data_IF_072549513908
#
_entry.id   IF_072549513908
#
_cell.length_a   1.000
_cell.length_b   1.000
_cell.length_c   1.000
_cell.angle_alpha   90.00
_cell.angle_beta   90.00
_cell.angle_gamma   90.00
#
_symmetry.space_group_name_H-M   'P 1'
#
loop_
_entity.id
_entity.type
_entity.pdbx_description
1 polymer ?
#
# COMPACT_ATOMS: atom_id res chain seq x y z
N UNK A 1 -5.17 1.54 49.60
CA UNK A 1 -5.60 0.70 49.65
C UNK A 1 -5.37 0.71 47.74
N UNK A 2 -4.88 -0.12 47.02
CA UNK A 2 -4.69 0.01 45.71
C UNK A 2 -5.84 -1.21 45.33
N UNK A 3 -6.64 -0.46 44.89
CA UNK A 3 -8.00 -1.45 43.98
C UNK A 3 -7.34 -2.20 42.82
N UNK A 4 -7.76 -3.26 43.71
CA UNK A 4 -7.02 -4.70 42.46
C UNK A 4 -8.50 -4.55 41.27
N UNK A 5 -7.88 -4.23 40.16
CA UNK A 5 -8.81 -4.77 39.27
C UNK A 5 -8.60 -5.78 38.33
N UNK A 6 -9.80 -6.43 38.76
CA UNK A 6 -10.27 -7.13 38.55
C UNK A 6 -10.43 -8.18 37.12
N UNK A 7 -9.16 -8.31 36.64
CA UNK A 7 -9.21 -8.99 34.89
C UNK A 7 -10.35 -9.53 34.79
N UNK A 8 -11.38 -9.54 34.39
CA UNK A 8 -12.60 -10.58 33.38
C UNK A 8 -11.58 -11.67 32.34
N UNK A 9 -11.42 -12.64 32.81
CA UNK A 9 -10.76 -13.43 32.23
C UNK A 9 -11.44 -13.66 30.83
N UNK A 10 -11.70 -13.04 29.80
CA UNK A 10 -12.48 -13.00 28.19
C UNK A 10 -11.78 -14.46 27.72
N UNK A 11 -12.08 -15.72 27.91
CA UNK A 11 -11.97 -16.68 27.02
C UNK A 11 -12.92 -16.26 25.71
N UNK A 12 -11.59 -16.84 24.47
CA UNK A 12 -11.79 -16.87 23.58
C UNK A 12 -12.55 -18.31 22.89
N UNK A 13 -13.18 -18.22 21.65
CA UNK A 13 -13.76 -19.28 21.07
C UNK A 13 -12.98 -19.91 20.57
N UNK A 14 -13.08 -21.00 20.26
CA UNK A 14 -12.38 -22.16 19.68
C UNK A 14 -12.25 -21.78 18.11
N UNK A 15 -13.09 -20.60 17.73
CA UNK A 15 -13.15 -20.30 15.83
C UNK A 15 -12.13 -18.64 16.49
N UNK A 16 -12.05 -17.61 17.17
CA UNK A 16 -11.66 -16.68 17.59
C UNK A 16 -10.18 -17.57 17.51
N UNK A 17 -9.91 -18.34 18.51
CA UNK A 17 -8.24 -19.00 19.00
C UNK A 17 -8.12 -19.25 16.97
N UNK A 18 -8.56 -20.35 16.63
CA UNK A 18 -8.62 -20.08 14.86
C UNK A 18 -7.98 -18.97 13.73
N UNK A 19 -8.71 -18.35 14.40
CA UNK A 19 -8.62 -16.85 13.64
C UNK A 19 -7.26 -15.80 13.75
N UNK A 20 -7.10 -16.58 15.23
CA UNK A 20 -5.66 -15.73 16.11
C UNK A 20 -4.36 -16.50 15.94
N UNK A 21 -4.71 -17.95 15.57
CA UNK A 21 -3.43 -18.73 15.07
C UNK A 21 -3.18 -18.61 13.78
N UNK A 22 -4.13 -18.21 12.80
CA UNK A 22 -4.04 -17.92 11.16
C UNK A 22 -3.26 -16.53 11.70
N UNK A 23 -3.69 -15.52 12.06
CA UNK A 23 -3.08 -13.97 12.25
C UNK A 23 -1.39 -13.96 13.05
N UNK A 24 -1.54 -14.92 13.93
CA UNK A 24 0.04 -15.33 13.99
C UNK A 24 0.93 -15.94 13.13
N UNK A 25 0.47 -17.15 12.39
CA UNK A 25 1.24 -18.05 11.39
C UNK A 25 1.55 -17.00 9.94
N UNK A 26 0.09 -16.20 9.52
CA UNK A 26 0.85 -15.22 8.60
C UNK A 26 1.95 -14.84 9.46
N UNK A 27 2.70 -13.87 10.06
CA UNK A 27 3.87 -13.07 11.04
C UNK A 27 3.09 -11.49 10.68
N UNK A 28 2.59 -11.22 10.10
CA UNK A 28 2.12 -9.52 9.76
C UNK A 28 1.81 -8.99 11.77
N UNK A 29 0.94 -9.69 12.43
CA UNK A 29 0.08 -9.50 13.96
C UNK A 29 2.01 -9.89 14.79
N UNK A 30 1.62 -8.56 15.68
CA UNK A 30 2.26 -9.31 17.01
C UNK A 30 1.23 -9.56 18.13
N UNK A 31 2.22 -9.93 18.95
CA UNK A 31 1.41 -10.60 20.49
C UNK A 31 0.75 -9.43 20.74
N UNK A 32 0.83 -7.65 20.79
CA UNK A 32 0.38 -6.74 21.53
C UNK A 32 -0.62 -6.55 20.26
N UNK A 33 -0.41 -6.49 19.19
CA UNK A 33 -1.64 -6.52 18.29
C UNK A 33 -2.98 -7.31 18.63
N UNK A 34 -2.53 -8.80 18.70
CA UNK A 34 -3.58 -9.84 19.00
C UNK A 34 -3.79 -9.62 20.26
N UNK A 35 -3.55 -8.84 21.48
CA UNK A 35 -3.64 -8.97 23.17
C UNK A 35 -5.01 -7.17 22.74
N UNK A 36 -4.43 -6.55 21.65
CA UNK A 36 -5.84 -5.60 21.86
C UNK A 36 -6.97 -6.06 21.17
N UNK A 37 -6.83 -6.77 20.06
CA UNK A 37 -7.73 -7.56 19.03
C UNK A 37 -8.77 -8.23 19.80
N UNK A 38 -8.38 -9.38 20.56
CA UNK A 38 -9.12 -10.41 21.66
C UNK A 38 -9.35 -10.34 23.12
N UNK A 39 -8.24 -9.04 23.27
CA UNK A 39 -8.28 -9.00 24.88
C UNK A 39 -7.69 -9.57 25.71
N UNK A 40 -7.13 -10.76 25.33
CA UNK A 40 -6.40 -11.74 26.15
C UNK A 40 -4.89 -11.01 26.48
N UNK A 41 -4.30 -11.20 27.05
CA UNK A 41 -2.76 -10.91 27.63
C UNK A 41 -2.12 -11.77 26.72
N UNK A 42 -0.82 -11.22 26.03
CA UNK A 42 -0.05 -11.55 25.53
C UNK A 42 0.57 -13.07 25.81
N UNK A 43 0.94 -13.16 27.54
CA UNK A 43 1.16 -14.71 27.90
C UNK A 43 0.43 -15.27 27.70
N UNK A 44 -0.54 -15.25 27.63
CA UNK A 44 -1.68 -16.36 27.34
C UNK A 44 -1.84 -16.94 25.97
N UNK A 45 -1.50 -15.93 24.74
CA UNK A 45 -1.59 -16.21 23.62
C UNK A 45 0.00 -16.63 22.98
N UNK A 46 1.00 -16.18 23.71
CA UNK A 46 2.48 -16.86 23.83
C UNK A 46 2.20 -18.44 23.97
N UNK A 47 1.78 -18.71 24.85
CA UNK A 47 1.81 -20.20 25.65
C UNK A 47 0.67 -20.64 24.69
N UNK A 48 -0.58 -20.36 24.49
CA UNK A 48 -0.98 -21.33 23.66
C UNK A 48 -0.66 -21.93 21.93
N UNK A 49 0.14 -20.22 21.59
CA UNK A 49 0.83 -20.70 20.03
C UNK A 49 2.46 -21.63 20.49
N UNK A 50 2.89 -21.41 21.56
CA UNK A 50 4.19 -22.50 21.90
C UNK A 50 3.53 -23.66 22.44
N UNK A 51 2.20 -23.99 22.75
CA UNK A 51 1.85 -25.48 22.98
C UNK A 51 1.22 -26.02 21.96
N UNK A 52 0.77 -25.67 21.02
CA UNK A 52 0.09 -25.62 19.14
C UNK A 52 1.76 -25.76 18.45
N UNK A 53 2.83 -25.67 18.47
CA UNK A 53 3.85 -25.71 18.15
C UNK A 53 3.94 -24.44 16.92
N UNK A 54 3.31 -23.43 16.73
CA UNK A 54 2.68 -22.59 16.02
C UNK A 54 3.80 -21.47 15.80
N UNK A 55 4.63 -20.94 14.96
CA UNK A 55 6.00 -20.60 14.68
C UNK A 55 5.37 -19.02 14.10
N UNK A 56 5.87 -17.45 14.54
CA UNK A 56 5.39 -16.36 14.19
C UNK A 56 6.17 -16.11 12.91
N UNK A 57 4.95 -16.71 11.57
CA UNK A 57 5.14 -16.40 10.25
C UNK A 57 5.81 -17.81 9.65
N UNK A 58 5.12 -18.85 10.45
CA UNK A 58 5.12 -20.12 9.92
C UNK A 58 4.58 -20.49 8.58
N UNK A 59 3.82 -19.75 8.33
CA UNK A 59 2.77 -20.01 6.48
C UNK A 59 4.13 -19.51 5.61
N UNK A 60 4.73 -20.67 5.46
CA UNK A 60 5.28 -20.31 4.12
C UNK A 60 4.69 -19.73 2.42
N UNK A 61 3.51 -19.44 2.43
CA UNK A 61 2.58 -18.67 1.30
C UNK A 61 2.62 -17.33 1.56
N UNK A 62 2.09 -16.94 2.92
CA UNK A 62 2.01 -15.43 3.52
C UNK A 62 3.39 -14.75 3.77
N UNK A 63 4.65 -15.62 3.37
CA UNK A 63 5.88 -15.46 3.62
C UNK A 63 6.33 -15.15 2.13
N UNK A 64 5.91 -15.78 0.59
CA UNK A 64 6.51 -15.92 -0.48
C UNK A 64 5.50 -14.85 -0.65
N UNK A 65 4.37 -14.09 -0.33
CA UNK A 65 4.05 -12.77 -0.76
C UNK A 65 4.38 -12.21 -0.39
N UNK A 66 4.72 -12.03 1.14
CA UNK A 66 5.32 -10.69 1.35
C UNK A 66 6.39 -10.30 1.03
N UNK A 67 7.93 -11.53 0.72
CA UNK A 67 8.76 -11.27 0.19
C UNK A 67 8.67 -11.11 -1.31
N UNK A 68 7.66 -11.19 -2.19
CA UNK A 68 7.43 -10.83 -4.03
C UNK A 68 7.19 -9.76 -3.23
N UNK A 69 5.77 -9.22 -2.46
CA UNK A 69 5.52 -7.93 -2.39
C UNK A 69 6.40 -6.99 -2.42
N UNK A 70 7.47 -7.19 -1.23
CA UNK A 70 8.56 -6.84 -0.99
C UNK A 70 9.46 -6.41 -2.39
N UNK A 71 9.75 -7.39 -2.73
CA UNK A 71 10.74 -7.36 -3.89
C UNK A 71 10.63 -6.55 -4.94
N UNK A 72 9.04 -6.45 -5.46
CA UNK A 72 8.41 -5.82 -6.61
C UNK A 72 8.30 -4.52 -5.92
N UNK A 73 7.99 -3.94 -4.68
CA UNK A 73 8.01 -2.58 -4.42
C UNK A 73 9.65 -2.31 -4.27
N UNK A 74 10.51 -2.67 -4.36
CA UNK A 74 11.71 -2.52 -4.28
C UNK A 74 12.54 -1.96 -5.77
N UNK A 75 11.69 -3.07 -6.41
CA UNK A 75 12.30 -3.06 -8.21
C UNK A 75 11.38 -1.76 -8.66
N UNK A 76 10.14 -1.33 -8.41
CA UNK A 76 9.54 -0.60 -8.84
C UNK A 76 10.04 1.17 -7.96
N UNK A 77 10.51 0.73 -6.85
CA UNK A 77 11.15 2.44 -6.15
C UNK A 77 12.31 2.38 -6.96
N UNK A 78 13.32 1.16 -7.44
CA UNK A 78 14.79 1.80 -8.54
C UNK A 78 14.43 1.90 -9.61
N UNK A 79 13.13 1.15 -10.07
CA UNK A 79 13.04 2.10 -11.79
C UNK A 79 12.45 3.59 -11.81
N UNK A 80 11.53 3.56 -10.69
CA UNK A 80 11.15 5.52 -10.27
C UNK A 80 12.28 5.87 -10.03
N UNK A 81 13.42 5.98 -9.30
CA UNK A 81 14.76 6.69 -9.18
C UNK A 81 15.65 6.74 -10.12
N UNK A 82 15.92 5.31 -10.88
CA UNK A 82 16.43 5.56 -12.32
C UNK A 82 15.37 6.61 -13.06
N UNK A 83 14.55 6.78 -13.68
CA UNK A 83 13.90 7.53 -14.58
C UNK A 83 14.17 8.94 -13.95
N UNK A 84 13.94 9.22 -12.70
CA UNK A 84 13.99 10.60 -12.07
C UNK A 84 15.51 11.10 -11.96
N UNK A 85 16.61 10.17 -12.44
CA UNK A 85 18.17 10.77 -12.50
C UNK A 85 18.36 10.54 -14.10
N UNK A 86 17.88 9.78 -14.94
CA UNK A 86 17.62 9.93 -15.94
C UNK A 86 16.92 11.68 -16.54
N UNK A 87 16.39 11.55 -16.06
CA UNK A 87 15.60 13.12 -16.56
C UNK A 87 16.13 14.23 -15.99
N UNK A 88 16.99 14.00 -14.78
CA UNK A 88 17.71 15.29 -14.33
C UNK A 88 19.26 15.58 -15.53
N UNK A 89 19.10 14.45 -15.60
CA UNK A 89 20.65 14.34 -16.17
C UNK A 89 20.25 14.59 -17.89
N UNK A 90 19.40 14.19 -18.22
CA UNK A 90 18.85 15.09 -20.02
C UNK A 90 18.12 16.37 -20.03
N UNK A 91 18.00 16.52 -18.82
CA UNK A 91 17.29 18.04 -18.95
C UNK A 91 18.50 19.22 -18.37
N UNK A 92 19.43 18.72 -17.72
CA UNK A 92 20.55 19.55 -17.57
C UNK A 92 21.76 19.55 -19.06
N UNK A 93 21.60 18.25 -19.44
CA UNK A 93 22.20 18.24 -20.74
C UNK A 93 21.52 19.23 -21.92
N UNK A 94 20.00 19.32 -22.05
CA UNK A 94 20.12 20.30 -23.09
C UNK A 94 19.74 21.80 -22.23
N UNK A 95 19.69 21.82 -20.76
CA UNK A 95 20.08 23.25 -20.45
C UNK A 95 21.34 23.88 -20.88
N UNK A 96 22.44 22.67 -20.91
CA UNK A 96 24.14 22.81 -21.19
C UNK A 96 24.05 23.87 -22.60
N UNK A 97 23.51 22.59 -23.23
CA UNK A 97 23.00 23.11 -25.08
C UNK A 97 22.67 24.17 -25.27
N UNK A 98 21.50 24.14 -24.57
CA UNK A 98 21.25 25.80 -24.64
C UNK A 98 22.00 26.81 -24.59
N UNK A 99 22.91 26.53 -23.43
CA UNK A 99 24.23 27.67 -23.12
C UNK A 99 25.18 28.16 -23.96
N UNK A 100 25.30 26.87 -24.64
CA UNK A 100 26.43 26.75 -26.00
C UNK A 100 25.82 27.46 -26.93
N UNK A 101 24.95 27.12 -27.72
CA UNK A 101 24.28 27.74 -28.38
C UNK A 101 24.18 29.35 -28.15
N UNK A 102 23.88 29.91 -26.97
CA UNK A 102 23.84 31.24 -26.61
C UNK A 102 25.48 32.06 -27.11
N UNK A 103 26.40 30.94 -26.36
CA UNK A 103 27.38 31.83 -26.63
C UNK A 103 28.65 31.36 -27.77
N UNK A 104 27.99 30.58 -28.93
CA UNK A 104 28.29 30.62 -30.43
C UNK A 104 27.84 31.18 -30.93
N UNK A 105 26.46 32.25 -30.60
CA UNK A 105 26.08 33.09 -31.47
C UNK A 105 26.36 34.87 -31.24
N UNK A 106 26.80 34.35 -29.87
CA UNK A 106 27.20 36.00 -29.17
C UNK A 106 28.81 36.00 -29.58
N UNK A 107 29.28 34.74 -29.70
CA UNK A 107 31.09 34.95 -30.30
C UNK A 107 31.31 35.17 -32.19
N UNK A 108 30.44 34.52 -32.64
CA UNK A 108 30.06 34.64 -33.75
C UNK A 108 29.89 36.15 -34.57
N UNK A 109 28.95 36.92 -33.53
CA UNK A 109 28.71 38.38 -33.97
C UNK A 109 29.75 38.93 -33.40
N UNK A 110 30.62 38.49 -32.30
CA UNK A 110 31.73 39.47 -32.06
C UNK A 110 32.82 39.07 -32.94
N UNK A 111 32.69 38.02 -33.52
CA UNK A 111 34.06 37.75 -34.58
C UNK A 111 33.72 38.35 -35.89
N UNK A 112 32.15 38.66 -36.36
CA UNK A 112 32.06 39.37 -37.22
C UNK A 112 31.95 40.44 -37.17
N UNK A 113 32.02 40.97 -36.35
CA UNK A 113 32.33 42.59 -35.79
C UNK A 113 30.69 43.58 -35.83
N UNK A 114 29.53 42.18 -35.59
CA UNK A 114 28.37 42.63 -35.66
C UNK A 114 28.04 43.58 -34.28
N UNK A 115 26.92 44.04 -33.65
CA UNK A 115 26.49 44.52 -32.82
C UNK A 115 25.29 43.87 -32.31
N UNK A 116 25.35 43.26 -31.00
CA UNK A 116 24.83 42.41 -30.17
C UNK A 116 23.54 42.82 -30.89
N UNK A 117 22.48 43.45 -31.15
CA UNK A 117 21.19 44.13 -31.47
C UNK A 117 21.14 43.37 -32.61
N UNK A 118 22.03 42.70 -33.43
CA UNK A 118 21.74 42.54 -34.66
C UNK A 118 21.25 40.67 -34.56
N UNK A 119 22.07 40.33 -33.64
CA UNK A 119 21.17 38.67 -32.84
C UNK A 119 20.32 38.76 -31.90
N UNK A 120 20.08 39.85 -31.51
CA UNK A 120 18.73 40.23 -30.53
C UNK A 120 17.91 38.74 -30.93
N UNK A 121 17.29 39.16 -31.76
CA UNK A 121 16.46 38.02 -32.26
C UNK A 121 16.23 36.54 -32.29
N UNK A 122 17.84 36.05 -32.25
CA UNK A 122 17.84 34.68 -32.26
C UNK A 122 18.24 34.39 -30.45
N UNK A 123 18.77 35.57 -29.97
CA UNK A 123 18.91 35.12 -28.78
C UNK A 123 17.28 34.92 -27.38
N UNK A 124 16.66 35.99 -28.40
CA UNK A 124 14.95 35.87 -27.52
C UNK A 124 14.54 34.89 -28.23
N UNK A 125 14.94 34.05 -29.29
CA UNK A 125 14.44 32.73 -29.67
C UNK A 125 14.86 31.67 -28.83
N UNK A 126 16.18 31.45 -28.13
CA UNK A 126 16.94 30.85 -27.89
C UNK A 126 16.24 30.86 -26.16
N UNK A 127 15.98 32.13 -25.83
CA UNK A 127 15.43 32.16 -24.03
C UNK A 127 13.72 31.49 -24.52
N UNK A 128 13.27 31.82 -25.29
CA UNK A 128 11.98 31.12 -25.49
C UNK A 128 12.32 29.91 -25.50
N UNK A 129 13.24 29.09 -26.21
CA UNK A 129 13.38 27.77 -26.02
C UNK A 129 13.97 27.35 -25.01
N UNK A 130 14.67 27.96 -24.04
CA UNK A 130 14.42 27.34 -22.73
C UNK A 130 13.49 27.60 -21.54
N UNK A 131 12.77 28.71 -21.74
CA UNK A 131 11.64 28.84 -21.11
C UNK A 131 10.57 27.68 -21.40
N UNK A 132 10.73 27.45 -22.54
CA UNK A 132 9.68 25.73 -23.11
C UNK A 132 10.37 24.76 -22.12
N UNK A 133 11.48 24.88 -22.68
CA UNK A 133 12.21 23.72 -22.04
C UNK A 133 11.72 23.80 -20.30
N UNK A 134 11.97 24.92 -19.91
CA UNK A 134 11.59 24.68 -18.27
C UNK A 134 10.57 24.31 -17.30
N UNK A 135 9.59 24.68 -19.06
CA UNK A 135 8.36 24.09 -18.23
C UNK A 135 7.62 23.03 -18.73
N UNK A 136 8.37 22.32 -19.63
CA UNK A 136 8.31 21.14 -19.75
C UNK A 136 9.45 19.84 -19.04
N UNK A 137 10.02 20.14 -18.38
CA UNK A 137 10.67 19.75 -16.83
C UNK A 137 9.55 20.24 -15.63
N UNK A 138 9.09 21.28 -15.42
CA UNK A 138 8.24 21.33 -14.44
C UNK A 138 6.69 20.48 -14.80
N UNK A 139 6.49 20.62 -15.34
CA UNK A 139 5.25 19.15 -15.60
C UNK A 139 5.81 18.00 -15.78
N UNK A 140 7.00 17.81 -16.30
CA UNK A 140 7.41 16.25 -16.19
C UNK A 140 8.04 15.79 -14.65
N UNK A 141 8.37 17.03 -14.08
CA UNK A 141 9.00 17.04 -12.64
C UNK A 141 8.09 16.68 -11.44
N UNK A 142 6.71 17.20 -12.01
CA UNK A 142 5.35 17.01 -10.89
C UNK A 142 4.82 15.54 -10.98
N UNK A 143 4.72 15.52 -12.83
CA UNK A 143 4.56 13.69 -12.98
C UNK A 143 5.05 13.15 -12.36
N UNK A 144 6.44 12.89 -12.53
CA UNK A 144 6.63 11.71 -11.19
C UNK A 144 7.08 12.19 -9.90
N UNK A 145 6.18 13.03 -9.22
CA UNK A 145 6.27 13.89 -7.95
C UNK A 145 7.71 14.51 -7.23
N UNK A 146 8.69 14.77 -8.05
CA UNK A 146 10.15 15.21 -7.68
C UNK A 146 9.75 16.35 -7.17
N UNK A 147 8.93 17.37 -7.05
CA UNK A 147 8.38 18.42 -6.47
C UNK A 147 8.16 18.17 -4.99
N UNK A 148 7.75 17.20 -4.63
CA UNK A 148 7.71 16.93 -3.54
C UNK A 148 8.89 16.88 -2.67
N UNK A 149 9.46 17.42 -2.06
CA UNK A 149 10.90 17.56 -1.40
C UNK A 149 10.72 15.74 -0.85
N UNK A 150 12.00 15.21 -0.55
CA UNK A 150 12.17 13.91 0.00
C UNK A 150 12.20 14.07 1.46
N UNK A 151 11.10 14.83 2.32
CA UNK A 151 10.47 15.06 3.32
C UNK A 151 9.17 14.50 3.58
N UNK A 152 9.17 13.12 2.57
CA UNK A 152 7.78 12.33 2.54
C UNK A 152 8.61 10.89 3.16
N UNK A 153 10.04 11.25 3.73
CA UNK A 153 10.73 10.10 4.46
C UNK A 153 9.59 10.30 5.50
N UNK A 154 8.62 8.82 5.80
CA UNK A 154 7.99 8.46 6.58
C UNK A 154 6.87 8.99 7.23
N UNK A 155 6.07 9.82 6.86
CA UNK A 155 4.41 10.20 7.14
C UNK A 155 3.99 8.39 6.95
N UNK A 156 4.33 7.95 7.96
CA UNK A 156 3.58 6.52 8.22
C UNK A 156 2.21 7.63 8.84
N UNK A 157 0.86 6.49 7.89
CA UNK A 157 -0.21 7.49 8.29
C UNK A 157 -0.76 7.48 9.67
N UNK A 158 -0.37 8.63 10.77
CA UNK A 158 -1.05 8.38 11.69
C UNK A 158 -2.72 7.76 11.86
N UNK A 159 -2.57 6.40 12.55
CA UNK A 159 -3.88 6.16 12.77
C UNK A 159 -4.66 6.31 14.17
N UNK A 160 -5.28 7.69 13.73
CA UNK A 160 -6.07 8.51 14.66
C UNK A 160 -7.26 7.50 15.04
N UNK A 161 -6.75 6.90 16.35
CA UNK A 161 -7.36 6.18 17.25
C UNK A 161 -8.24 7.23 17.95
N UNK A 162 -9.65 7.53 17.32
CA UNK A 162 -10.75 8.20 17.76
C UNK A 162 -11.02 6.78 19.15
N UNK A 163 -11.04 7.49 20.21
CA UNK A 163 -11.97 6.67 21.47
C UNK A 163 -13.08 6.68 21.04
N UNK A 164 -13.74 5.90 20.84
CA UNK A 164 -15.36 6.32 20.66
C UNK A 164 -16.27 6.09 22.17
N UNK A 165 -16.74 7.38 22.17
CA UNK A 165 -17.23 7.18 23.69
C UNK A 165 -18.39 6.33 23.62
N UNK A 166 -18.21 5.70 25.11
CA UNK A 166 -19.75 4.24 25.06
C UNK A 166 -20.86 4.72 24.71
N UNK A 167 -21.45 5.79 24.14
CA UNK A 167 -22.86 6.10 23.45
C UNK A 167 -22.37 6.17 21.91
N UNK A 168 -21.30 5.78 20.96
CA UNK A 168 -21.08 5.46 19.88
C UNK A 168 -21.00 4.17 19.71
N UNK A 169 -20.40 3.42 20.84
CA UNK A 169 -20.84 1.97 21.13
C UNK A 169 -21.66 1.48 21.15
N UNK A 170 -22.42 1.98 22.20
CA UNK A 170 -23.57 1.34 21.98
C UNK A 170 -24.42 1.92 20.71
N UNK A 171 -24.29 2.35 20.11
CA UNK A 171 -25.39 2.76 18.97
C UNK A 171 -24.87 1.80 17.63
N UNK A 172 -23.58 1.36 17.57
CA UNK A 172 -22.76 0.25 16.74
C UNK A 172 -23.64 -0.97 17.29
N UNK A 173 -23.26 -1.42 18.46
CA UNK A 173 -24.15 -2.73 18.85
C UNK A 173 -25.48 -2.80 19.17
N UNK A 174 -26.39 -1.46 18.71
CA UNK A 174 -27.55 -1.11 18.37
C UNK A 174 -28.16 -1.38 17.01
N UNK A 175 -27.18 -1.08 15.83
CA UNK A 175 -27.35 -1.43 14.37
C UNK A 175 -26.32 -3.22 14.40
N UNK A 176 -25.81 -4.02 15.28
CA UNK A 176 -25.75 -5.13 14.91
C UNK A 176 -26.53 -6.00 15.80
N UNK A 177 -27.76 -4.79 16.44
CA UNK A 177 -28.18 -6.27 17.20
C UNK A 177 -29.77 -6.25 16.24
N UNK A 178 -29.84 -5.64 15.35
CA UNK A 178 -31.25 -5.69 14.18
C UNK A 178 -30.97 -6.96 13.87
N UNK A 179 -32.10 -7.81 13.99
CA UNK A 179 -31.80 -9.08 13.21
C UNK A 179 -32.09 -8.41 11.60
N UNK A 180 -30.92 -9.23 10.76
CA UNK A 180 -31.37 -9.04 9.70
C UNK A 180 -32.40 -10.29 9.67
N UNK A 181 -33.62 -9.83 9.35
CA UNK A 181 -34.71 -10.69 8.91
C UNK A 181 -34.41 -10.91 7.37
N UNK A 182 -33.77 -12.31 7.18
CA UNK A 182 -33.57 -13.25 6.44
C UNK A 182 -34.97 -13.20 6.10
N UNK A 183 -35.62 -13.33 4.84
CA UNK A 183 -36.96 -13.63 4.27
C UNK A 183 -36.84 -15.00 4.35
N UNK A 184 -38.05 -15.42 4.72
CA UNK A 184 -38.63 -16.85 4.59
C UNK A 184 -38.13 -17.62 2.37
N UNK A 185 -38.27 -16.47 1.70
CA UNK A 185 -38.20 -16.50 0.89
C UNK A 185 -36.11 -16.41 -0.32
N UNK A 186 -35.48 -16.09 0.67
CA UNK A 186 -34.06 -16.08 0.91
C UNK A 186 -33.61 -17.29 1.10
N UNK A 187 -34.28 -17.61 2.70
CA UNK A 187 -34.17 -19.22 2.94
C UNK A 187 -34.13 -19.78 2.68
N UNK A 188 -35.47 -20.27 1.69
CA UNK A 188 -35.71 -21.20 0.67
C UNK A 188 -34.66 -21.68 -0.65
N UNK A 189 -34.28 -20.07 -0.83
CA UNK A 189 -33.70 -20.44 -1.99
C UNK A 189 -31.96 -21.00 -1.61
N UNK A 190 -31.71 -20.48 -0.33
CA UNK A 190 -30.34 -21.12 0.07
C UNK A 190 -30.33 -22.48 0.45
N UNK A 191 -31.55 -23.30 0.33
CA UNK A 191 -31.78 -24.67 1.08
C UNK A 191 -32.04 -25.08 -0.14
N UNK A 192 -32.16 -24.70 -1.08
CA UNK A 192 -32.50 -25.34 -2.45
C UNK A 192 -30.90 -25.14 -2.96
N UNK A 193 -30.51 -24.56 -3.01
CA UNK A 193 -29.33 -23.88 -3.83
C UNK A 193 -27.70 -25.09 -2.92
N UNK A 194 -27.91 -25.16 -1.47
CA UNK A 194 -27.34 -26.05 -1.25
C UNK A 194 -27.64 -27.40 -1.23
N UNK A 195 -29.17 -27.89 -1.45
CA UNK A 195 -29.62 -29.17 -1.60
C UNK A 195 -29.03 -29.62 -3.48
N UNK A 196 -29.05 -28.55 -4.18
CA UNK A 196 -28.33 -28.73 -5.26
C UNK A 196 -26.79 -28.47 -5.75
N UNK A 197 -26.22 -28.98 -4.63
CA UNK A 197 -24.77 -28.57 -4.76
C UNK A 197 -24.05 -30.04 -4.26
N UNK A 198 -25.41 -30.60 -2.92
CA UNK A 198 -25.45 -31.85 -2.82
C UNK A 198 -25.41 -33.00 -4.18
N UNK A 199 -26.47 -32.74 -4.86
CA UNK A 199 -27.15 -33.73 -5.79
C UNK A 199 -25.84 -33.60 -6.72
N UNK A 200 -25.27 -32.64 -7.31
CA UNK A 200 -24.48 -32.31 -8.25
C UNK A 200 -22.93 -33.50 -7.86
N UNK A 201 -23.02 -34.31 -6.71
CA UNK A 201 -21.64 -35.28 -6.71
C UNK A 201 -22.10 -36.30 -6.46
N UNK A 202 -23.54 -37.14 -6.62
CA UNK A 202 -23.93 -38.17 -6.49
C UNK A 202 -24.08 -38.80 -7.71
N UNK A 203 -24.06 -38.45 -8.83
CA UNK A 203 -24.40 -39.52 -9.94
C UNK A 203 -23.56 -39.55 -11.21
N UNK A 204 -22.51 -40.74 -11.39
CA UNK A 204 -21.70 -40.85 -12.09
C UNK A 204 -20.94 -41.94 -12.88
N UNK A 205 -21.37 -43.32 -12.26
CA UNK A 205 -20.83 -44.54 -13.09
C UNK A 205 -19.60 -45.33 -12.91
N UNK A 206 -20.39 -46.72 -12.14
CA UNK A 206 -19.28 -48.21 -12.34
C UNK A 206 -18.98 -47.97 -13.71
N UNK A 207 -17.65 -48.78 -14.11
CA UNK A 207 -17.71 -49.78 -15.33
C UNK A 207 -16.75 -49.47 -16.56
N UNK A 208 -15.14 -50.23 -16.79
CA UNK A 208 -14.94 -51.59 -16.78
C UNK A 208 -13.97 -52.11 -16.70
N UNK A 209 -12.95 -52.69 -16.24
CA UNK A 209 -11.94 -53.55 -16.60
C UNK A 209 -11.96 -54.71 -17.11
N UNK A 210 -11.40 -54.46 -18.53
CA UNK A 210 -10.95 -55.76 -19.46
C UNK A 210 -9.60 -56.42 -19.49
#
# INVERSE_FOLDING_TARGET
MTVEKDEVKTRLTPAEWAEAEAKWTSGEYTLSKLEEEYGIRRETLSRHFKKRGLEKGADSVGKMVRESLKSDAELRAKARAEKIEERRTRYDGWAYALGQMVMVEVTTAKREGKPLGAIEGSLKSLQRASNTLAKCFEVSSKALGMDHAENDEEEIPNLVFGELTPSQVAKLRQEDDEPEIIDDELLETLEEEALSEFDATDDGSEGEDE
#
